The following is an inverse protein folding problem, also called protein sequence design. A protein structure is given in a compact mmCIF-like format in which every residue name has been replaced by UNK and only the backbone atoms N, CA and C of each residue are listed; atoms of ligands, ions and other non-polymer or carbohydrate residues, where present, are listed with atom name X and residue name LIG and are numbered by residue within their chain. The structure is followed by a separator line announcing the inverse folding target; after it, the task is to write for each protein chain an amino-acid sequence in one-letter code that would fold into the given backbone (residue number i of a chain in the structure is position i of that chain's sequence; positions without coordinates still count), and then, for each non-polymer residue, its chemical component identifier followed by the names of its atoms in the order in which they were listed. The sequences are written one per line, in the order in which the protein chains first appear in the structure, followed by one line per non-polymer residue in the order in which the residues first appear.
data_IF_695657112960
#
_entry.id   IF_695657112960
#
_cell.length_a   1.000
_cell.length_b   1.000
_cell.length_c   1.000
_cell.angle_alpha   90.00
_cell.angle_beta   90.00
_cell.angle_gamma   90.00
#
_symmetry.space_group_name_H-M   'P 1'
#
loop_
_entity.id
_entity.type
_entity.pdbx_description
1 polymer ?
#
# COMPACT_ATOMS: atom_id res chain seq x y z
N UNK A 1 4.95 -19.16 62.52
CA UNK A 1 5.41 -17.82 61.71
C UNK A 1 5.43 -17.91 60.30
N UNK A 2 4.61 -17.07 59.51
CA UNK A 2 4.37 -16.57 58.12
C UNK A 2 4.62 -15.48 58.15
N UNK A 3 5.99 -15.17 57.50
CA UNK A 3 6.02 -13.80 56.75
C UNK A 3 6.92 -13.92 55.35
N UNK A 4 6.19 -12.58 54.46
CA UNK A 4 6.70 -12.23 53.58
C UNK A 4 6.34 -12.70 52.13
N UNK A 5 5.07 -11.90 51.21
CA UNK A 5 4.96 -12.40 49.94
C UNK A 5 4.41 -11.25 49.63
N UNK A 6 4.99 -10.34 49.87
CA UNK A 6 4.46 -8.75 49.39
C UNK A 6 5.25 -7.30 49.33
N UNK A 7 6.04 -7.78 48.28
CA UNK A 7 7.38 -7.21 47.61
C UNK A 7 7.55 -7.19 46.39
N UNK A 8 7.19 -7.95 45.34
CA UNK A 8 7.46 -7.82 44.25
C UNK A 8 6.19 -8.13 43.40
N UNK A 9 5.42 -7.29 43.24
CA UNK A 9 4.32 -7.31 42.02
C UNK A 9 4.22 -5.47 41.77
N UNK A 10 5.04 -4.99 41.68
CA UNK A 10 4.96 -3.44 40.90
C UNK A 10 5.91 -2.95 40.39
N UNK A 11 6.92 -3.47 39.73
CA UNK A 11 7.83 -3.46 38.58
C UNK A 11 7.80 -4.01 37.58
N UNK A 12 6.96 -4.98 37.22
CA UNK A 12 6.46 -5.52 36.09
C UNK A 12 5.73 -5.15 34.99
N UNK A 13 4.70 -3.65 35.71
CA UNK A 13 3.23 -3.24 34.81
C UNK A 13 4.11 -1.98 33.80
N UNK A 14 5.80 -1.84 33.54
CA UNK A 14 6.11 -0.98 33.42
C UNK A 14 7.01 -0.82 31.97
N UNK A 15 6.90 -1.56 31.26
CA UNK A 15 7.93 -2.14 30.35
C UNK A 15 6.58 -2.92 29.23
N UNK A 16 5.82 -3.16 28.66
CA UNK A 16 4.77 -3.49 27.33
C UNK A 16 4.00 -2.30 27.00
N UNK A 17 4.52 -1.08 27.06
CA UNK A 17 4.98 0.30 25.93
C UNK A 17 5.14 -0.63 24.56
N UNK A 18 4.39 -1.50 24.47
CA UNK A 18 4.95 -2.31 22.84
C UNK A 18 4.87 -0.99 21.74
N UNK A 19 6.13 -0.99 21.37
CA UNK A 19 6.32 -0.09 20.18
C UNK A 19 5.20 -0.35 18.68
N UNK A 20 4.44 0.06 19.00
CA UNK A 20 3.37 0.25 17.97
C UNK A 20 4.56 1.25 16.97
N UNK A 21 4.80 0.04 15.88
CA UNK A 21 5.23 0.98 14.61
C UNK A 21 4.73 1.25 14.58
N UNK A 22 4.91 2.51 14.24
CA UNK A 22 3.58 3.79 13.81
C UNK A 22 3.98 3.22 12.21
N UNK A 23 3.07 2.77 11.87
CA UNK A 23 2.61 2.58 10.05
C UNK A 23 3.17 3.85 9.48
N UNK A 24 4.26 3.67 8.43
CA UNK A 24 4.71 4.81 7.88
C UNK A 24 3.81 5.33 6.74
N UNK A 25 2.69 4.90 6.40
CA UNK A 25 1.56 4.70 5.65
C UNK A 25 1.08 6.20 6.31
N UNK A 26 0.02 7.11 5.31
CA UNK A 26 -0.67 8.40 5.84
C UNK A 26 -2.23 7.16 6.03
N UNK A 27 -2.78 7.93 7.51
CA UNK A 27 -4.14 7.56 7.81
C UNK A 27 -4.68 7.33 6.80
N UNK A 28 -5.87 6.22 6.78
CA UNK A 28 -7.19 6.39 5.93
C UNK A 28 -7.53 7.92 5.56
N UNK A 29 -7.98 7.78 4.39
CA UNK A 29 -8.74 9.59 4.21
C UNK A 29 -9.99 9.11 3.05
N UNK A 30 -10.60 10.48 3.52
CA UNK A 30 -12.09 10.20 2.57
C UNK A 30 -13.01 9.11 3.65
N UNK A 31 -14.22 9.06 3.95
CA UNK A 31 -15.67 8.23 4.96
C UNK A 31 -14.90 6.91 4.47
N UNK A 32 -15.42 6.36 5.27
CA UNK A 32 -15.55 4.51 4.89
C UNK A 32 -16.64 4.25 4.33
N UNK A 33 -17.95 5.23 3.94
CA UNK A 33 -19.11 5.13 3.72
C UNK A 33 -19.32 5.46 2.14
N UNK A 34 -17.54 6.07 1.85
CA UNK A 34 -17.66 6.47 0.30
C UNK A 34 -18.32 5.98 -0.58
N UNK A 35 -18.52 6.16 -1.87
CA UNK A 35 -19.27 5.56 -2.77
C UNK A 35 -17.97 4.54 -3.39
N UNK A 36 -17.10 5.56 -3.44
CA UNK A 36 -15.75 4.79 -4.16
C UNK A 36 -14.49 4.56 -2.95
N UNK A 37 -13.97 3.28 -3.05
CA UNK A 37 -13.00 2.50 -2.44
C UNK A 37 -11.51 2.35 -3.06
N UNK A 38 -10.47 2.70 -2.28
CA UNK A 38 -9.30 2.78 -3.60
C UNK A 38 -8.20 2.12 -2.38
N UNK A 39 -7.40 1.19 -2.92
CA UNK A 39 -6.48 -0.01 -2.08
C UNK A 39 -4.91 0.86 -2.63
N UNK A 40 -4.14 1.49 -2.12
CA UNK A 40 -3.08 1.80 -2.38
C UNK A 40 -2.05 0.47 -1.12
N UNK A 41 -1.45 -0.44 -2.21
CA UNK A 41 0.13 -1.55 -1.75
C UNK A 41 0.91 -0.56 -2.22
N UNK A 42 1.58 -0.20 -1.20
CA UNK A 42 3.09 0.26 -1.57
C UNK A 42 4.69 -0.43 -0.39
N UNK A 43 5.75 -0.21 -0.90
CA UNK A 43 7.03 -0.46 -0.28
C UNK A 43 7.08 0.49 0.46
N UNK A 44 7.87 0.38 1.80
CA UNK A 44 8.03 1.26 3.01
C UNK A 44 9.33 1.89 2.50
N UNK A 45 9.73 3.23 1.62
CA UNK A 45 10.56 3.38 0.65
C UNK A 45 11.14 5.03 1.08
N UNK A 46 11.22 5.88 0.51
CA UNK A 46 11.38 7.14 0.57
C UNK A 46 10.46 7.74 -0.15
N UNK A 47 11.00 7.06 -1.30
CA UNK A 47 10.32 7.68 -2.55
C UNK A 47 8.77 7.08 -2.94
N UNK A 48 8.60 6.09 -2.44
CA UNK A 48 7.32 5.81 -2.43
C UNK A 48 6.29 6.07 -1.24
N UNK A 49 6.66 6.35 -0.05
CA UNK A 49 6.12 7.39 0.94
C UNK A 49 5.28 8.58 0.53
N UNK A 50 6.20 9.36 0.18
CA UNK A 50 6.46 10.23 -0.79
C UNK A 50 5.20 10.64 -1.98
N UNK A 51 5.45 9.38 -2.92
CA UNK A 51 4.57 9.33 -4.00
C UNK A 51 2.93 8.70 -3.42
N UNK A 52 2.57 7.95 -2.44
CA UNK A 52 1.33 7.83 -2.16
C UNK A 52 1.22 8.97 -1.06
N UNK A 53 1.62 10.06 -0.41
CA UNK A 53 1.43 10.90 0.11
C UNK A 53 0.36 11.86 -1.02
N UNK A 54 1.25 11.89 -2.05
CA UNK A 54 0.83 13.02 -3.01
C UNK A 54 -0.28 12.29 -3.82
N UNK A 55 -0.19 10.79 -4.11
CA UNK A 55 -1.75 10.14 -4.66
C UNK A 55 -3.16 10.27 -3.57
N UNK A 56 -2.40 10.30 -2.51
CA UNK A 56 -3.63 10.04 -1.66
C UNK A 56 -4.44 11.97 -1.46
N UNK A 57 -3.60 12.27 -1.56
CA UNK A 57 -3.68 14.12 -1.51
C UNK A 57 -4.77 14.60 -2.81
N UNK A 58 -4.21 13.93 -3.94
CA UNK A 58 -5.11 13.87 -5.49
C UNK A 58 -6.48 13.66 -5.40
N UNK A 59 -6.47 11.84 -4.78
CA UNK A 59 -7.66 11.22 -4.25
C UNK A 59 -9.02 11.83 -3.33
N UNK A 60 -8.27 12.53 -2.57
CA UNK A 60 -9.21 12.88 -1.22
C UNK A 60 -10.09 14.04 -2.10
N UNK A 61 -11.02 13.46 -2.74
CA UNK A 61 -11.75 14.55 -3.92
C UNK A 61 -13.72 14.45 -2.82
N UNK A 62 -13.41 14.47 -1.65
CA UNK A 62 -14.43 14.26 -0.52
C UNK A 62 -15.14 12.87 -1.36
N UNK A 63 -15.11 11.93 -2.37
CA UNK A 63 -16.18 10.77 -2.80
C UNK A 63 -15.30 9.32 -2.59
N UNK A 64 -14.11 9.31 -2.04
CA UNK A 64 -12.94 8.59 -2.40
C UNK A 64 -12.67 8.38 -1.10
N UNK A 65 -12.85 6.78 -0.77
CA UNK A 65 -12.29 6.40 0.47
C UNK A 65 -10.64 5.61 0.20
N UNK A 66 -9.96 5.97 0.95
CA UNK A 66 -8.47 5.75 -0.36
C UNK A 66 -7.81 5.07 1.47
N UNK A 67 -7.39 3.67 1.39
CA UNK A 67 -6.84 2.84 2.27
C UNK A 67 -5.26 2.58 1.64
N UNK A 68 -4.55 2.50 2.38
CA UNK A 68 -3.08 2.44 2.29
C UNK A 68 -2.21 1.04 3.09
N UNK A 69 -1.97 0.24 2.45
CA UNK A 69 -1.24 -1.04 3.19
C UNK A 69 0.24 -1.21 2.66
N UNK A 70 1.28 -2.22 3.67
CA UNK A 70 2.05 -2.50 2.85
C UNK A 70 1.93 -3.80 1.63
N UNK A 71 2.89 -3.57 0.73
CA UNK A 71 2.85 -4.82 -0.79
C UNK A 71 3.22 -6.03 0.10
N UNK A 72 3.98 -6.15 1.31
CA UNK A 72 4.07 -7.98 1.52
C UNK A 72 3.01 -8.72 1.11
N UNK A 73 3.54 -9.65 2.30
CA UNK A 73 2.21 -10.82 2.01
C UNK A 73 1.55 -10.87 2.91
N UNK A 74 1.91 -9.96 4.26
CA UNK A 74 1.12 -9.63 5.34
C UNK A 74 -0.19 -8.69 4.97
N UNK A 75 0.41 -7.79 4.19
CA UNK A 75 -0.46 -6.22 4.24
C UNK A 75 -1.45 -6.83 3.07
N UNK A 76 -1.26 -7.57 2.30
CA UNK A 76 -2.42 -8.48 1.05
C UNK A 76 -3.21 -9.18 1.11
N UNK A 77 -2.88 -10.07 2.80
CA UNK A 77 -3.67 -11.57 3.27
C UNK A 77 -5.29 -10.77 3.19
N UNK A 78 -5.97 -11.36 2.65
CA UNK A 78 -7.19 -11.38 3.01
C UNK A 78 -7.79 -9.85 1.63
N UNK A 79 -7.25 -9.44 1.10
CA UNK A 79 -7.25 -8.59 0.50
C UNK A 79 -8.20 -9.08 -0.85
N UNK A 80 -9.82 -8.54 -0.51
CA UNK A 80 -10.36 -8.52 -1.78
C UNK A 80 -10.63 -7.50 -3.05
N UNK A 81 -10.04 -7.56 -3.88
CA UNK A 81 -10.06 -6.45 -5.21
C UNK A 81 -11.10 -6.12 -5.44
N UNK A 82 -12.41 -6.64 -5.29
CA UNK A 82 -14.01 -6.43 -5.49
C UNK A 82 -14.51 -5.68 -4.35
N UNK A 83 -13.83 -5.07 -3.60
CA UNK A 83 -14.46 -4.53 -2.25
C UNK A 83 -13.86 -2.80 -2.60
N UNK A 84 -12.84 -2.72 -3.74
CA UNK A 84 -12.59 -1.22 -4.16
C UNK A 84 -13.12 -1.33 -5.87
N UNK A 85 -13.11 -0.01 -5.66
CA UNK A 85 -13.20 0.18 -7.39
C UNK A 85 -11.82 0.73 -7.78
N UNK A 86 -10.63 0.73 -7.51
CA UNK A 86 -9.33 0.36 -7.94
C UNK A 86 -8.45 0.04 -6.68
N UNK A 87 -7.54 -0.99 -7.27
CA UNK A 87 -5.91 -1.25 -6.39
C UNK A 87 -5.15 -1.06 -6.96
N UNK A 88 -4.14 -0.28 -6.33
CA UNK A 88 -2.68 0.43 -6.76
C UNK A 88 -1.59 -0.54 -6.40
N UNK A 89 -1.15 -1.10 -7.05
CA UNK A 89 0.22 -1.67 -6.18
C UNK A 89 1.43 -0.78 -7.02
N UNK A 90 2.30 -0.66 -5.68
CA UNK A 90 3.82 -0.20 -6.13
C UNK A 90 4.85 -1.19 -6.04
N UNK A 91 5.59 -1.55 -6.74
CA UNK A 91 6.90 -3.26 -6.59
C UNK A 91 7.81 -1.77 -7.13
N UNK A 92 8.81 -1.92 -6.08
CA UNK A 92 10.79 -2.38 -6.19
C UNK A 92 10.92 -3.50 -7.80
N UNK A 93 11.26 -2.90 -8.44
CA UNK A 93 12.00 -4.44 -9.53
C UNK A 93 13.21 -4.32 -9.35
N UNK A 94 13.18 -5.36 -8.11
CA UNK A 94 15.25 -5.63 -8.35
C UNK A 94 15.36 -6.44 -9.43
N UNK A 95 16.31 -6.39 -10.35
CA UNK A 95 16.51 -7.17 -11.94
C UNK A 95 15.28 -7.34 -12.64
N UNK A 96 14.36 -6.60 -12.95
CA UNK A 96 13.39 -6.62 -13.72
C UNK A 96 12.48 -7.41 -12.97
N UNK A 97 12.02 -7.29 -12.02
CA UNK A 97 10.92 -8.84 -10.98
C UNK A 97 10.29 -7.96 -10.24
N UNK A 98 8.80 -8.30 -10.53
CA UNK A 98 7.74 -7.80 -9.68
C UNK A 98 7.81 -9.20 -8.25
N UNK A 99 7.75 -8.78 -7.63
CA UNK A 99 8.15 -9.82 -5.63
C UNK A 99 6.97 -10.63 -5.94
N UNK A 100 7.33 -12.03 -5.46
CA UNK A 100 6.60 -13.19 -5.60
C UNK A 100 5.45 -12.94 -4.66
N UNK A 101 5.82 -12.15 -3.70
CA UNK A 101 4.22 -11.97 -3.03
C UNK A 101 3.20 -11.50 -3.61
N UNK A 102 3.26 -9.94 -4.87
CA UNK A 102 2.69 -9.12 -5.22
C UNK A 102 2.25 -10.41 -6.18
N UNK A 103 2.99 -11.24 -7.35
CA UNK A 103 2.81 -12.04 -8.41
C UNK A 103 1.28 -13.22 -7.52
N UNK A 104 2.21 -13.74 -6.68
CA UNK A 104 0.83 -14.80 -5.82
C UNK A 104 -0.56 -13.74 -5.18
N UNK A 105 -0.53 -13.23 -5.20
CA UNK A 105 -1.62 -12.56 -4.48
C UNK A 105 -2.51 -12.20 -6.10
N UNK A 106 -1.90 -11.27 -7.19
CA UNK A 106 -2.10 -11.08 -8.43
C UNK A 106 -2.75 -12.69 -9.29
N UNK A 107 -2.06 -14.11 -9.09
CA UNK A 107 -2.97 -15.36 -9.17
C UNK A 107 -3.73 -15.73 -8.83
N UNK A 108 -4.06 -15.24 -7.08
CA UNK A 108 -5.20 -15.93 -6.28
C UNK A 108 -6.17 -14.78 -6.90
N UNK A 109 -6.39 -13.82 -7.51
CA UNK A 109 -7.44 -12.36 -7.79
C UNK A 109 -7.33 -12.59 -9.10
N UNK A 110 -6.69 -13.88 -10.35
CA UNK A 110 -6.66 -13.17 -11.64
C UNK A 110 -7.95 -13.00 -12.00
N UNK A 111 -8.99 -13.24 -11.45
CA UNK A 111 -10.61 -13.32 -11.91
C UNK A 111 -11.25 -12.37 -12.10
N UNK A 112 -10.64 -11.24 -10.93
CA UNK A 112 -11.50 -10.14 -10.38
C UNK A 112 -10.05 -9.09 -11.01
N UNK A 113 -9.30 -9.07 -11.55
CA UNK A 113 -8.28 -8.62 -12.02
C UNK A 113 -8.55 -6.58 -12.65
N UNK A 114 -9.33 -6.73 -13.32
CA UNK A 114 -9.53 -5.68 -14.10
C UNK A 114 -9.49 -4.40 -13.31
N UNK A 115 -9.79 -4.19 -12.30
CA UNK A 115 -9.40 -3.04 -11.70
C UNK A 115 -7.96 -2.62 -10.71
N UNK A 116 -7.28 -3.16 -11.15
CA UNK A 116 -5.95 -3.62 -10.19
C UNK A 116 -4.96 -2.98 -11.40
N UNK A 117 -3.96 -2.32 -11.00
CA UNK A 117 -3.08 -1.32 -11.45
C UNK A 117 -1.94 -1.49 -10.78
N UNK A 118 -0.74 -2.47 -11.85
CA UNK A 118 1.03 -2.35 -11.31
C UNK A 118 1.83 -1.75 -11.62
N UNK A 119 2.21 -0.75 -10.36
CA UNK A 119 3.20 0.43 -10.90
C UNK A 119 4.53 -0.53 -10.66
N UNK A 120 5.68 -0.83 -11.16
CA UNK A 120 6.66 -0.82 -11.15
C UNK A 120 8.25 0.39 -11.06
N UNK A 121 8.75 0.45 -10.58
CA UNK A 121 10.04 1.63 -10.16
C UNK A 121 11.59 0.90 -10.97
N UNK A 122 11.92 1.62 -12.02
CA UNK A 122 12.98 0.93 -12.62
C UNK A 122 13.03 1.99 -13.68
N UNK A 123 14.68 1.72 -14.26
CA UNK A 123 15.53 2.96 -15.05
C UNK A 123 15.12 2.59 -16.45
N UNK A 124 15.03 1.00 -16.28
CA UNK A 124 14.96 0.67 -18.40
C UNK A 124 13.58 0.23 -18.93
N UNK A 125 13.08 0.47 -19.88
CA UNK A 125 11.74 -0.14 -20.23
C UNK A 125 11.29 -1.59 -20.08
N UNK A 126 10.31 -2.37 -18.96
CA UNK A 126 10.38 -3.52 -18.73
C UNK A 126 8.88 -3.48 -18.64
N UNK A 127 8.34 -4.84 -19.18
CA UNK A 127 6.90 -4.97 -19.34
C UNK A 127 6.79 -6.30 -18.56
N UNK A 128 6.27 -6.07 -17.47
CA UNK A 128 6.25 -7.39 -16.29
C UNK A 128 5.05 -8.25 -16.91
N UNK A 129 5.53 -9.38 -16.91
CA UNK A 129 4.67 -10.01 -17.26
C UNK A 129 3.30 -10.91 -16.60
N UNK A 130 2.52 -9.48 -16.54
CA UNK A 130 0.90 -9.70 -15.52
C UNK A 130 0.28 -9.55 -16.47
N UNK A 131 -0.97 -9.90 -16.11
CA UNK A 131 -2.58 -9.70 -16.93
C UNK A 131 -3.37 -8.54 -16.86
N UNK A 132 -2.64 -7.99 -15.82
CA UNK A 132 -3.15 -6.61 -15.15
C UNK A 132 -2.59 -4.89 -15.95
N UNK A 133 -3.28 -4.47 -15.52
CA UNK A 133 -2.32 -2.87 -15.93
C UNK A 133 -1.15 -2.71 -15.36
N UNK A 134 -0.25 -2.41 -16.46
CA UNK A 134 0.74 -1.91 -15.44
C UNK A 134 1.45 -0.60 -16.24
N UNK A 135 2.72 -0.24 -15.60
CA UNK A 135 3.34 1.06 -15.57
C UNK A 135 4.88 0.97 -14.97
N UNK A 136 6.05 1.30 -15.83
CA UNK A 136 7.26 1.73 -15.22
C UNK A 136 7.21 2.62 -15.42
N UNK A 137 8.12 3.67 -14.05
CA UNK A 137 8.33 4.48 -13.98
C UNK A 137 10.10 4.76 -13.48
N UNK A 138 10.72 5.80 -13.46
CA UNK A 138 11.84 5.91 -12.89
C UNK A 138 11.53 6.51 -11.74
N UNK A 139 12.24 5.81 -10.51
CA UNK A 139 12.32 6.68 -8.99
C UNK A 139 12.82 7.88 -9.16
N UNK A 140 12.06 8.91 -9.31
CA UNK A 140 12.37 10.26 -9.68
C UNK A 140 12.02 11.42 -8.44
N UNK A 141 12.82 11.70 -7.52
CA UNK A 141 12.07 12.70 -6.43
C UNK A 141 11.78 13.86 -7.92
N UNK A 142 12.50 14.21 -8.28
CA UNK A 142 11.86 15.51 -9.47
C UNK A 142 10.81 15.56 -10.06
N UNK A 143 10.64 14.26 -10.40
CA UNK A 143 9.16 13.75 -11.41
C UNK A 143 8.02 13.30 -10.33
N UNK A 144 8.37 13.37 -9.45
CA UNK A 144 7.07 12.63 -8.18
C UNK A 144 5.81 13.16 -8.26
N UNK A 145 6.09 14.74 -8.95
CA UNK A 145 4.77 15.21 -8.97
C UNK A 145 3.48 14.59 -10.73
N UNK A 146 4.38 14.82 -12.02
CA UNK A 146 4.42 14.44 -13.01
C UNK A 146 3.74 12.50 -12.81
N UNK A 147 4.41 11.70 -11.94
CA UNK A 147 4.24 10.16 -11.81
C UNK A 147 3.03 10.40 -10.98
N UNK A 148 2.34 11.30 -9.88
CA UNK A 148 1.49 11.11 -9.01
C UNK A 148 0.42 10.90 -9.97
N UNK A 149 0.37 12.59 -10.95
CA UNK A 149 -0.71 12.82 -11.78
C UNK A 149 -1.11 11.59 -12.52
N UNK A 150 -0.09 11.03 -13.08
CA UNK A 150 0.17 10.12 -14.15
C UNK A 150 -0.66 8.70 -13.83
N UNK A 151 -0.42 8.36 -12.52
CA UNK A 151 -0.86 7.17 -11.83
C UNK A 151 -2.60 7.50 -11.53
N UNK A 152 -2.51 8.26 -10.54
CA UNK A 152 -3.97 8.75 -10.33
C UNK A 152 -4.43 8.85 -11.44
N UNK A 153 -4.60 9.90 -12.69
CA UNK A 153 -5.24 9.45 -13.78
C UNK A 153 -5.62 8.02 -14.38
N UNK A 154 -4.79 7.13 -14.44
CA UNK A 154 -5.00 5.77 -14.33
C UNK A 154 -6.61 5.50 -13.70
N UNK A 155 -5.89 5.27 -12.18
CA UNK A 155 -7.04 4.65 -10.73
C UNK A 155 -8.04 5.64 -11.21
N UNK A 156 -8.37 6.96 -11.74
CA UNK A 156 -9.76 7.45 -12.13
C UNK A 156 -10.66 6.69 -13.26
N UNK A 157 -9.65 5.99 -14.35
CA UNK A 157 -10.09 5.30 -15.01
C UNK A 157 -11.24 4.44 -14.69
N UNK A 158 -10.51 3.77 -13.62
CA UNK A 158 -11.56 2.46 -12.75
C UNK A 158 -12.35 3.15 -11.60
N UNK A 159 -12.93 4.51 -11.52
CA UNK A 159 -13.59 5.22 -10.79
C UNK A 159 -14.67 5.50 -11.43
#
# INVERSE_FOLDING_TARGET
MRRNTLAILLIVLAATAAHAQRSPWPAPVGSETAPRRVLIAAENTRFKIALVERMVSLLDDGNTHVVVVDHSRNGLRGVDPREYSAVFITNSGARAQVRPAVLQWLDQVAAHDQNVVLHTTQINNWDPPVKVDSITSASSMGDLNAIADNLVGRIRRNL
#
